data_IF_940948038838
#
_entry.id   IF_940948038838
#
_cell.length_a   1.000
_cell.length_b   1.000
_cell.length_c   1.000
_cell.angle_alpha   90.00
_cell.angle_beta   90.00
_cell.angle_gamma   90.00
#
_symmetry.space_group_name_H-M   'P 1'
#
loop_
_entity.id
_entity.type
_entity.pdbx_description
1 polymer ?
#
# COMPACT_ATOMS: atom_id res chain seq x y z
N UNK A 1 -17.98 3.72 -4.38
CA UNK A 1 -19.09 3.54 -5.59
C UNK A 1 -19.98 2.32 -4.95
N UNK A 2 -18.66 0.96 -4.60
CA UNK A 2 -19.84 -0.23 -4.61
C UNK A 2 -20.80 -0.40 -2.79
N UNK A 3 -20.57 0.57 -1.56
CA UNK A 3 -21.43 1.41 -0.28
C UNK A 3 -22.52 1.84 -0.92
N UNK A 4 -23.02 2.37 -1.74
CA UNK A 4 -23.86 2.61 -2.22
C UNK A 4 -25.23 2.13 -3.23
N UNK A 5 -24.89 0.86 -3.52
CA UNK A 5 -25.86 -0.07 -4.40
C UNK A 5 -27.14 0.25 -3.82
N UNK A 6 -27.20 -0.83 -2.65
CA UNK A 6 -28.53 -0.85 -1.83
C UNK A 6 -29.44 0.25 -1.56
N UNK A 7 -28.74 1.41 -2.09
CA UNK A 7 -29.79 2.97 -1.74
C UNK A 7 -29.33 4.29 -2.77
N UNK A 8 -29.38 3.71 -4.18
CA UNK A 8 -28.45 4.82 -5.19
C UNK A 8 -29.62 6.20 -4.91
N UNK A 9 -28.78 7.21 -5.12
CA UNK A 9 -29.31 8.65 -5.30
C UNK A 9 -28.45 9.36 -6.24
N UNK A 10 -29.05 10.38 -7.10
CA UNK A 10 -29.04 10.73 -8.23
C UNK A 10 -27.31 11.11 -8.24
N UNK A 11 -27.21 12.03 -7.09
CA UNK A 11 -25.70 12.43 -7.07
C UNK A 11 -24.33 10.81 -7.00
N UNK A 12 -24.73 9.90 -6.81
CA UNK A 12 -24.06 8.44 -6.93
C UNK A 12 -23.90 8.07 -8.68
N UNK A 13 -25.21 8.56 -9.25
CA UNK A 13 -25.17 7.80 -10.38
C UNK A 13 -24.39 9.23 -11.40
N UNK A 14 -24.39 10.56 -11.35
CA UNK A 14 -23.83 11.62 -11.73
C UNK A 14 -22.18 10.98 -11.53
N UNK A 15 -21.57 10.61 -10.62
CA UNK A 15 -20.25 10.06 -9.91
C UNK A 15 -19.99 9.10 -10.69
N UNK A 16 -21.10 8.28 -10.93
CA UNK A 16 -20.74 7.44 -12.20
C UNK A 16 -20.18 7.58 -13.47
N UNK A 17 -21.00 8.05 -13.82
CA UNK A 17 -21.37 8.89 -15.25
C UNK A 17 -20.11 9.50 -15.68
N UNK A 18 -19.39 10.46 -14.25
CA UNK A 18 -18.37 11.03 -14.55
C UNK A 18 -17.03 10.38 -14.63
N UNK A 19 -17.16 8.81 -14.14
CA UNK A 19 -15.65 7.95 -14.31
C UNK A 19 -15.80 7.58 -15.63
N UNK A 20 -17.37 7.07 -16.29
CA UNK A 20 -17.69 6.31 -17.69
C UNK A 20 -16.98 7.53 -18.30
N UNK A 21 -17.17 8.80 -18.67
CA UNK A 21 -16.90 9.94 -18.87
C UNK A 21 -15.61 9.84 -19.27
N UNK A 22 -14.70 10.00 -18.35
CA UNK A 22 -12.91 9.61 -18.14
C UNK A 22 -12.55 9.02 -18.72
N UNK A 23 -13.14 7.28 -18.43
CA UNK A 23 -12.76 6.28 -19.28
C UNK A 23 -12.61 6.41 -20.84
N UNK A 24 -13.62 6.86 -21.07
CA UNK A 24 -14.45 7.55 -22.74
C UNK A 24 -13.73 8.32 -23.39
N UNK A 25 -12.98 9.44 -22.23
CA UNK A 25 -11.82 10.17 -23.13
C UNK A 25 -10.39 9.88 -23.20
N UNK A 26 -10.07 8.26 -22.51
CA UNK A 26 -8.86 7.53 -22.13
C UNK A 26 -9.02 6.12 -22.60
N UNK A 27 -9.27 6.04 -23.78
CA UNK A 27 -9.81 4.53 -24.29
C UNK A 27 -8.83 3.77 -24.46
N UNK A 28 -7.13 4.50 -23.89
CA UNK A 28 -6.08 3.47 -24.35
C UNK A 28 -5.47 3.00 -22.80
N UNK A 29 -5.92 3.50 -21.90
CA UNK A 29 -5.63 3.34 -20.66
C UNK A 29 -5.44 1.76 -20.50
N UNK A 30 -3.94 1.31 -20.53
CA UNK A 30 -3.60 -0.14 -20.33
C UNK A 30 -2.57 -0.24 -19.19
N UNK A 31 -2.67 -1.24 -18.17
CA UNK A 31 -1.45 -1.79 -17.19
C UNK A 31 -0.31 -2.36 -18.14
N UNK A 32 0.59 -1.37 -18.12
CA UNK A 32 1.96 -1.68 -19.15
C UNK A 32 2.71 -2.75 -17.52
N UNK A 33 2.86 -4.37 -18.29
CA UNK A 33 4.07 -5.06 -18.02
C UNK A 33 5.32 -4.57 -17.81
N UNK A 34 6.20 -4.18 -17.12
CA UNK A 34 7.34 -3.65 -17.02
C UNK A 34 8.93 -4.23 -16.14
N UNK A 35 9.18 -5.08 -16.33
CA UNK A 35 10.02 -5.96 -15.35
C UNK A 35 11.29 -5.13 -15.17
N UNK A 36 11.48 -3.66 -15.53
CA UNK A 36 12.73 -3.02 -15.25
C UNK A 36 12.68 -2.56 -13.91
N UNK A 37 13.30 -2.10 -12.94
CA UNK A 37 13.61 -2.16 -11.74
C UNK A 37 13.22 -0.37 -11.39
N UNK A 38 12.74 -0.09 -10.88
CA UNK A 38 12.12 1.26 -10.64
C UNK A 38 13.39 1.90 -10.60
N UNK A 39 13.52 3.76 -10.92
CA UNK A 39 14.06 4.69 -10.09
C UNK A 39 13.69 4.59 -8.87
N UNK A 40 14.29 4.40 -7.89
CA UNK A 40 13.99 5.10 -6.22
C UNK A 40 15.23 5.65 -6.24
N UNK A 41 14.82 7.04 -5.72
CA UNK A 41 16.20 7.48 -4.95
C UNK A 41 16.30 7.10 -3.43
N UNK A 42 17.34 6.14 -3.08
CA UNK A 42 17.69 5.75 -1.91
C UNK A 42 18.17 6.51 -0.88
N UNK A 43 18.66 7.41 -0.79
CA UNK A 43 18.42 8.81 0.28
C UNK A 43 17.85 9.18 0.92
N UNK A 44 16.66 8.80 0.44
CA UNK A 44 15.53 9.23 1.44
C UNK A 44 15.03 8.26 2.08
N UNK A 45 15.84 7.42 1.74
CA UNK A 45 15.51 5.97 3.26
C UNK A 45 16.51 5.75 4.13
N UNK A 46 16.17 6.66 5.56
CA UNK A 46 16.35 6.23 6.51
C UNK A 46 16.59 5.24 7.06
N UNK A 47 17.54 4.59 6.89
CA UNK A 47 17.74 3.44 7.84
C UNK A 47 17.61 3.00 9.17
N UNK A 48 16.67 2.48 10.21
CA UNK A 48 17.30 2.45 11.59
C UNK A 48 17.31 0.92 11.52
N UNK A 49 18.26 0.88 12.41
CA UNK A 49 18.78 -0.23 13.49
C UNK A 49 17.39 -0.63 14.52
N UNK A 50 17.15 -1.78 13.90
CA UNK A 50 15.78 -2.20 15.05
C UNK A 50 16.57 -3.29 15.97
N UNK A 51 17.68 -3.85 15.98
CA UNK A 51 18.27 -4.81 16.71
C UNK A 51 18.14 -4.93 17.89
N UNK A 52 18.40 -3.51 18.75
CA UNK A 52 18.33 -2.98 20.10
C UNK A 52 17.13 -3.15 20.84
N UNK A 53 15.66 -2.92 19.84
CA UNK A 53 14.56 -3.34 20.31
C UNK A 53 14.03 -4.52 20.29
N UNK A 54 14.54 -5.64 18.58
CA UNK A 54 13.37 -6.26 18.72
C UNK A 54 14.86 -7.35 17.84
N UNK A 55 15.77 -7.72 18.53
CA UNK A 55 17.06 -8.34 18.43
C UNK A 55 15.92 -9.93 17.48
N UNK A 56 16.85 -10.41 16.26
CA UNK A 56 16.33 -11.54 15.78
C UNK A 56 15.34 -11.28 15.09
N UNK A 57 14.52 -10.44 15.22
CA UNK A 57 13.50 -10.22 14.58
C UNK A 57 13.43 -10.06 12.50
N UNK A 58 13.40 -11.15 12.02
CA UNK A 58 13.27 -11.49 10.54
C UNK A 58 11.67 -12.12 10.06
N UNK A 59 11.44 -11.50 8.79
CA UNK A 59 11.44 -12.19 8.14
C UNK A 59 10.80 -14.01 8.20
N UNK A 60 9.43 -14.50 8.63
CA UNK A 60 9.31 -15.64 8.72
C UNK A 60 9.17 -16.33 7.57
N UNK A 61 10.34 -17.38 6.86
CA UNK A 61 10.51 -17.76 5.66
C UNK A 61 10.42 -19.34 5.76
N UNK A 62 8.94 -20.04 5.19
CA UNK A 62 9.05 -21.57 5.75
C UNK A 62 10.36 -22.21 5.09
N UNK A 63 10.99 -23.31 5.47
CA UNK A 63 11.91 -24.11 4.74
C UNK A 63 11.72 -24.80 3.72
N UNK A 64 10.36 -24.99 3.47
CA UNK A 64 10.19 -26.02 2.18
C UNK A 64 9.04 -25.27 0.75
N UNK A 65 9.77 -24.09 0.46
CA UNK A 65 9.60 -23.60 -0.20
C UNK A 65 10.95 -23.85 -1.51
N UNK A 66 10.24 -23.48 -2.43
CA UNK A 66 10.66 -23.81 -3.72
C UNK A 66 12.07 -22.85 -3.97
N UNK A 67 13.46 -23.44 -4.32
CA UNK A 67 14.77 -22.33 -4.73
C UNK A 67 14.29 -21.19 -5.60
N UNK A 68 14.94 -19.76 -5.73
CA UNK A 68 14.34 -18.75 -6.19
C UNK A 68 15.02 -19.18 -7.48
N UNK A 69 13.87 -18.75 -8.56
CA UNK A 69 14.74 -18.62 -10.03
C UNK A 69 14.43 -17.10 -10.87
N UNK A 70 15.30 -17.17 -11.72
CA UNK A 70 15.49 -15.81 -12.19
C UNK A 70 15.99 -14.69 -11.56
N UNK A 71 15.56 -13.25 -11.95
CA UNK A 71 16.19 -12.32 -11.58
C UNK A 71 15.66 -11.89 -10.24
N UNK A 72 16.37 -10.77 -9.47
CA UNK A 72 15.47 -10.31 -8.30
C UNK A 72 14.61 -9.16 -8.96
N UNK A 73 13.47 -9.18 -7.78
CA UNK A 73 12.45 -7.89 -7.80
C UNK A 73 12.43 -7.25 -7.11
N UNK A 74 12.02 -5.86 -7.25
CA UNK A 74 11.87 -5.13 -6.24
C UNK A 74 10.23 -4.90 -6.05
N UNK A 75 9.89 -4.42 -4.67
CA UNK A 75 8.53 -4.17 -4.42
C UNK A 75 8.61 -3.04 -4.04
N UNK A 76 7.24 -1.88 -4.40
CA UNK A 76 7.39 -0.49 -4.33
C UNK A 76 5.99 -0.83 -3.92
N UNK A 77 5.29 0.22 -2.42
CA UNK A 77 4.00 0.24 -2.10
C UNK A 77 3.51 1.63 -2.11
N UNK A 78 2.76 2.34 -2.46
CA UNK A 78 2.69 3.81 -2.32
C UNK A 78 1.08 3.20 -1.21
N UNK A 79 1.34 4.25 -0.34
CA UNK A 79 -0.04 3.77 0.54
C UNK A 79 -0.59 5.79 1.06
N UNK A 80 -1.87 5.96 1.07
CA UNK A 80 -2.43 7.44 1.60
C UNK A 80 -3.90 7.00 2.34
N UNK A 81 -4.46 7.59 3.07
CA UNK A 81 -5.48 7.99 3.46
C UNK A 81 -6.30 9.39 3.38
N UNK A 82 -7.53 9.30 2.69
CA UNK A 82 -8.09 10.32 3.13
C UNK A 82 -8.86 10.36 3.82
N UNK A 83 -8.80 11.27 5.10
CA UNK A 83 -9.09 11.20 6.06
C UNK A 83 -10.47 12.14 6.27
N UNK A 84 -11.57 11.51 7.04
CA UNK A 84 -12.61 11.76 6.89
C UNK A 84 -13.41 12.11 5.71
N UNK A 85 -13.22 11.54 4.77
CA UNK A 85 -13.61 11.73 2.97
C UNK A 85 -15.22 11.28 3.14
N UNK A 86 -15.49 10.54 3.91
CA UNK A 86 -17.35 10.04 4.00
C UNK A 86 -17.62 11.00 4.66
N UNK A 87 -18.90 12.32 3.85
CA UNK A 87 -19.45 12.90 4.69
C UNK A 87 -20.35 12.75 5.96
N UNK A 88 -21.02 11.65 5.52
CA UNK A 88 -22.15 10.90 6.53
C UNK A 88 -21.80 10.10 7.52
N UNK A 89 -20.57 9.29 7.25
CA UNK A 89 -19.97 8.76 8.50
C UNK A 89 -18.34 8.98 8.97
N UNK A 90 -18.06 10.15 8.58
CA UNK A 90 -17.06 10.63 8.06
C UNK A 90 -15.67 9.75 8.33
N UNK A 91 -15.56 8.25 7.76
CA UNK A 91 -14.84 7.64 7.75
C UNK A 91 -13.64 7.76 7.04
N UNK A 92 -12.22 7.22 6.64
CA UNK A 92 -11.54 7.65 6.02
C UNK A 92 -11.46 6.61 4.88
N UNK A 93 -10.90 6.89 3.71
CA UNK A 93 -10.43 6.02 3.03
C UNK A 93 -9.10 5.63 2.75
N UNK A 94 -8.41 4.33 3.02
CA UNK A 94 -7.36 3.80 2.43
C UNK A 94 -6.98 3.35 0.99
N UNK A 95 -6.19 4.05 0.48
CA UNK A 95 -5.53 3.70 -0.77
C UNK A 95 -4.47 3.58 -0.86
N UNK A 96 -3.83 1.80 -1.63
CA UNK A 96 -2.56 0.89 -1.41
C UNK A 96 -2.59 0.73 -2.93
N UNK A 97 -1.48 1.50 -3.75
CA UNK A 97 -0.68 0.87 -4.78
C UNK A 97 0.60 -0.20 -4.64
N UNK A 98 0.58 -1.50 -5.66
CA UNK A 98 1.42 -2.12 -5.21
C UNK A 98 2.00 -2.65 -6.09
N UNK A 99 3.25 -2.49 -6.74
CA UNK A 99 4.04 -2.41 -7.73
C UNK A 99 4.89 -3.86 -7.24
N UNK A 100 5.45 -4.75 -8.64
CA UNK A 100 6.37 -5.78 -8.44
C UNK A 100 7.56 -4.74 -9.78
N UNK A 101 8.49 -4.46 -9.28
CA UNK A 101 9.07 -3.67 -10.44
C UNK A 101 8.42 -2.19 -11.07
N UNK A 102 8.03 -2.19 -12.32
CA UNK A 102 7.48 -1.16 -12.95
C UNK A 102 6.08 -1.61 -12.96
N UNK A 103 5.68 -2.98 -12.58
CA UNK A 103 4.31 -3.17 -13.09
C UNK A 103 3.30 -3.15 -11.41
N UNK A 104 2.26 -2.32 -11.78
CA UNK A 104 0.95 -2.45 -11.04
C UNK A 104 0.42 -3.60 -10.79
N UNK A 105 0.12 -4.03 -9.26
CA UNK A 105 -0.05 -5.72 -9.64
C UNK A 105 -0.97 -5.87 -8.81
N UNK A 106 -1.24 -4.97 -7.27
CA UNK A 106 -2.31 -5.06 -6.54
C UNK A 106 -3.09 -3.51 -6.36
N UNK A 107 -4.20 -2.83 -6.58
CA UNK A 107 -4.85 -1.79 -6.00
C UNK A 107 -6.04 -2.01 -5.12
N UNK A 108 -5.93 -0.96 -3.86
CA UNK A 108 -7.42 -1.15 -3.35
C UNK A 108 -7.57 0.13 -2.44
N UNK A 109 -9.07 0.62 -2.82
CA UNK A 109 -9.39 1.22 -2.45
C UNK A 109 -10.42 0.90 -1.38
N UNK A 110 -10.50 1.08 0.09
CA UNK A 110 -11.54 0.58 1.04
C UNK A 110 -11.62 1.66 2.18
N UNK A 111 -13.18 1.84 2.37
CA UNK A 111 -13.20 2.73 3.90
C UNK A 111 -12.97 2.03 5.06
N UNK A 112 -12.29 2.84 6.00
CA UNK A 112 -11.68 2.37 7.25
C UNK A 112 -13.21 1.74 8.22
N UNK A 113 -12.71 1.17 9.17
CA UNK A 113 -13.69 0.14 10.06
C UNK A 113 -14.13 1.50 10.77
N UNK A 114 -12.73 2.61 11.15
CA UNK A 114 -12.91 3.40 12.18
C UNK A 114 -13.16 4.61 12.15
N UNK A 115 -13.75 5.69 12.74
CA UNK A 115 -13.37 7.26 12.52
C UNK A 115 -12.07 7.74 13.18
N UNK A 116 -11.53 8.13 12.94
CA UNK A 116 -10.03 8.58 13.07
C UNK A 116 -10.17 10.48 13.29
N UNK A 117 -10.02 10.89 14.72
CA UNK A 117 -9.76 12.43 15.03
C UNK A 117 -8.66 13.07 13.96
N UNK A 118 -7.47 12.22 13.73
CA UNK A 118 -6.48 12.83 13.48
C UNK A 118 -6.16 12.14 12.12
N UNK A 119 -5.35 13.12 11.02
CA UNK A 119 -4.70 12.97 9.82
C UNK A 119 -3.85 11.46 9.70
N UNK A 120 -2.88 11.71 10.93
CA UNK A 120 -2.24 10.40 11.69
C UNK A 120 -2.82 9.25 11.65
N UNK A 121 -3.86 8.87 12.52
CA UNK A 121 -4.49 7.71 13.05
C UNK A 121 -5.08 7.63 11.39
N UNK A 122 -5.59 8.17 10.57
CA UNK A 122 -5.82 7.59 9.49
C UNK A 122 -4.69 6.93 8.53
N UNK A 123 -4.06 7.77 8.34
CA UNK A 123 -3.00 7.92 7.35
C UNK A 123 -1.77 5.77 8.12
N UNK A 124 -1.33 6.22 9.65
CA UNK A 124 -1.16 4.40 10.03
C UNK A 124 -1.80 3.67 10.23
N UNK A 125 -3.19 3.53 9.97
CA UNK A 125 -4.39 2.24 9.73
C UNK A 125 -3.94 1.88 8.32
N UNK A 126 -4.13 3.12 7.58
CA UNK A 126 -3.81 2.58 5.89
C UNK A 126 -1.89 1.91 5.69
N UNK A 127 -1.20 2.37 6.42
CA UNK A 127 0.25 2.07 6.60
C UNK A 127 0.48 0.58 7.00
N UNK A 128 -0.54 0.27 8.08
CA UNK A 128 -0.77 -1.10 8.94
C UNK A 128 -1.47 -1.73 7.56
N UNK A 129 -2.87 -1.54 7.24
CA UNK A 129 -2.96 -2.17 6.06
C UNK A 129 -2.16 -2.80 4.97
N UNK A 130 -1.30 -1.49 4.62
CA UNK A 130 0.10 -1.94 3.49
C UNK A 130 0.55 -3.40 3.65
N UNK A 131 0.76 -2.94 5.13
CA UNK A 131 1.99 -3.98 5.66
C UNK A 131 1.14 -5.19 6.06
N UNK A 132 0.18 -5.84 6.11
CA UNK A 132 0.03 -6.96 6.50
C UNK A 132 -0.53 -7.24 4.90
N UNK A 133 -0.76 -6.55 3.55
CA UNK A 133 -1.36 -7.04 2.13
C UNK A 133 0.36 -7.22 1.46
N UNK A 134 1.28 -6.51 2.34
CA UNK A 134 2.91 -6.82 1.31
C UNK A 134 3.28 -8.43 2.17
N UNK A 135 3.09 -8.06 3.55
CA UNK A 135 3.53 -9.75 3.78
C UNK A 135 2.81 -10.96 3.07
N UNK A 136 1.80 -10.71 2.68
CA UNK A 136 1.15 -11.66 1.82
C UNK A 136 1.80 -12.08 0.76
N UNK A 137 2.14 -10.83 0.66
CA UNK A 137 2.21 -10.42 -1.59
C UNK A 137 4.01 -10.81 -1.45
N UNK A 138 4.64 -10.96 -0.21
CA UNK A 138 5.97 -11.06 -0.59
C UNK A 138 5.76 -12.48 -0.11
N UNK A 139 5.43 -13.23 0.59
CA UNK A 139 5.35 -14.43 0.95
C UNK A 139 4.69 -15.83 -0.37
N UNK A 140 3.69 -14.81 -1.02
CA UNK A 140 3.20 -15.36 -2.35
C UNK A 140 4.19 -15.65 -3.21
N UNK A 141 5.14 -14.61 -3.85
CA UNK A 141 6.02 -14.45 -4.53
C UNK A 141 6.89 -15.41 -4.44
N UNK A 142 7.29 -15.52 -3.11
CA UNK A 142 8.25 -16.62 -2.52
C UNK A 142 8.21 -18.15 -2.59
N UNK A 143 6.61 -18.46 -2.72
CA UNK A 143 5.98 -19.74 -3.09
C UNK A 143 6.18 -19.65 -4.43
N UNK A 144 6.18 -18.75 -5.22
CA UNK A 144 6.20 -18.98 -6.95
C UNK A 144 7.89 -19.24 -7.19
N UNK A 145 8.73 -19.31 -6.14
CA UNK A 145 10.29 -18.94 -6.61
C UNK A 145 10.53 -17.49 -6.94
N UNK A 146 10.08 -16.71 -7.20
CA UNK A 146 10.33 -15.29 -7.11
C UNK A 146 11.18 -15.10 -5.94
N UNK A 147 12.65 -14.24 -6.87
CA UNK A 147 13.97 -13.45 -5.82
C UNK A 147 13.13 -12.31 -5.00
N UNK A 148 13.38 -12.54 -4.06
CA UNK A 148 13.07 -11.01 -3.03
C UNK A 148 13.62 -11.11 -1.94
N UNK A 149 14.63 -10.41 -2.02
CA UNK A 149 16.06 -10.45 -0.91
C UNK A 149 15.67 -9.09 -0.46
N UNK A 150 15.51 -7.94 -1.17
CA UNK A 150 15.22 -6.64 -0.58
C UNK A 150 14.14 -6.14 0.28
N UNK A 151 14.09 -5.39 1.09
CA UNK A 151 12.54 -5.03 1.81
C UNK A 151 11.84 -4.37 0.76
N UNK A 152 10.71 -4.41 1.24
CA UNK A 152 9.62 -3.28 0.41
C UNK A 152 9.50 -2.37 0.48
N UNK A 153 10.25 -1.11 -0.31
CA UNK A 153 10.12 0.08 -0.40
C UNK A 153 8.56 0.67 0.10
N UNK A 154 8.18 1.42 1.07
CA UNK A 154 7.12 1.83 1.50
C UNK A 154 6.74 3.52 1.08
N UNK A 155 5.88 4.42 0.66
CA UNK A 155 5.90 5.72 0.13
C UNK A 155 4.61 5.86 0.76
N UNK A 156 4.52 6.83 1.92
CA UNK A 156 3.76 7.21 2.35
C UNK A 156 3.93 8.82 2.45
N UNK A 157 2.64 9.67 2.34
CA UNK A 157 2.96 10.85 2.27
C UNK A 157 2.69 11.58 3.54
N UNK A 158 2.65 11.47 4.38
CA UNK A 158 2.51 11.75 5.93
C UNK A 158 4.05 11.46 6.57
N UNK A 159 4.35 12.78 6.63
CA UNK A 159 5.73 12.43 7.35
C UNK A 159 6.27 12.26 8.99
N UNK A 160 4.72 12.54 9.70
CA UNK A 160 5.15 12.33 11.00
C UNK A 160 4.60 11.07 11.20
N UNK A 161 3.97 10.23 10.41
CA UNK A 161 3.93 8.58 10.12
C UNK A 161 5.44 7.97 10.01
N UNK A 162 5.97 8.25 8.91
CA UNK A 162 7.29 7.88 8.79
C UNK A 162 8.54 7.90 9.74
N UNK A 163 8.33 9.09 10.26
CA UNK A 163 9.16 9.38 11.64
C UNK A 163 8.82 8.84 12.81
N UNK A 164 7.34 8.37 12.65
CA UNK A 164 7.07 7.51 14.21
C UNK A 164 6.96 5.81 13.80
N UNK A 165 7.53 5.54 12.68
CA UNK A 165 7.65 4.15 12.27
C UNK A 165 8.78 4.01 12.02
N UNK A 166 9.62 4.89 11.91
CA UNK A 166 11.46 4.93 12.41
C UNK A 166 12.17 4.35 13.20
N UNK A 167 11.11 4.91 14.27
CA UNK A 167 12.09 5.29 15.74
C UNK A 167 11.53 4.24 16.52
N UNK A 168 12.34 3.08 16.90
CA UNK A 168 12.00 2.16 17.90
C UNK A 168 11.32 3.00 19.27
N UNK A 169 11.49 3.63 19.73
CA UNK A 169 11.32 4.62 20.66
C UNK A 169 10.07 5.69 20.54
N UNK A 170 9.61 5.45 19.54
CA UNK A 170 8.54 6.29 18.92
C UNK A 170 7.40 5.79 20.18
N UNK A 171 6.96 6.72 21.03
CA UNK A 171 5.65 6.33 21.27
C UNK A 171 4.29 7.06 20.94
N UNK A 172 3.34 6.03 20.58
CA UNK A 172 2.06 6.91 20.28
C UNK A 172 1.02 7.29 21.62
N UNK A 173 1.57 8.82 21.30
CA UNK A 173 0.75 9.64 22.61
C UNK A 173 -0.55 10.40 21.74
#
# INVERSE_FOLDING_TARGET
MSSHTSNPRIGHMNALIHIFAYLKQKPKLTIAFDSRHPYINEDRFIQCDWQDTYPGTRENIPVELPPPLGNDVTTTCFVHASRGSNLINRRSHTGILLFLNRTLIHWQSKSQRTVESSTFGSEFIALKMAAEIIIAFRFKLRCFGVPIDVPTNVLCDNETVCNNTRSPDSRLN
#
